data_IF_200844996361
#
_entry.id   IF_200844996361
#
_cell.length_a   1.000
_cell.length_b   1.000
_cell.length_c   1.000
_cell.angle_alpha   90.00
_cell.angle_beta   90.00
_cell.angle_gamma   90.00
#
_symmetry.space_group_name_H-M   'P 1'
#
loop_
_entity.id
_entity.type
_entity.pdbx_description
1 polymer ?
#
# COMPACT_ATOMS: atom_id res chain seq x y z
N UNK A 1 44.52 44.10 54.30
CA UNK A 1 42.97 43.89 54.48
C UNK A 1 42.54 43.22 53.17
N UNK A 2 42.02 41.80 52.69
CA UNK A 2 41.76 41.59 51.78
C UNK A 2 40.47 41.52 51.18
N UNK A 3 40.00 42.08 50.30
CA UNK A 3 38.66 41.76 49.91
C UNK A 3 38.09 40.77 49.18
N UNK A 4 37.79 39.54 49.28
CA UNK A 4 37.38 38.96 48.54
C UNK A 4 36.25 39.20 47.65
N UNK A 5 36.17 39.38 46.34
CA UNK A 5 34.70 39.38 45.89
C UNK A 5 34.48 38.49 45.43
N UNK A 6 33.74 37.31 45.59
CA UNK A 6 33.13 36.66 45.12
C UNK A 6 32.24 36.46 43.93
N UNK A 7 32.41 36.89 43.28
CA UNK A 7 31.35 36.31 42.04
C UNK A 7 31.06 35.42 41.61
N UNK A 8 29.55 35.26 41.90
CA UNK A 8 28.33 34.01 41.78
C UNK A 8 28.32 34.08 40.19
N UNK A 9 28.94 33.19 39.10
CA UNK A 9 28.09 32.73 38.31
C UNK A 9 27.22 32.06 38.21
N UNK A 10 26.09 33.09 37.67
CA UNK A 10 24.88 32.52 37.67
C UNK A 10 24.65 31.78 35.83
N UNK A 11 25.12 30.33 36.11
CA UNK A 11 24.93 29.65 34.72
C UNK A 11 24.10 29.02 34.68
N UNK A 12 23.35 30.62 33.31
CA UNK A 12 20.98 29.66 33.27
C UNK A 12 21.58 28.79 32.06
N UNK A 13 21.37 27.81 32.37
CA UNK A 13 21.54 26.59 31.81
C UNK A 13 20.22 26.53 31.01
N UNK A 14 19.98 27.30 29.67
CA UNK A 14 18.51 27.13 28.74
C UNK A 14 18.77 25.96 28.31
N UNK A 15 17.44 25.30 29.01
CA UNK A 15 17.39 23.93 28.30
C UNK A 15 16.35 23.85 27.48
N UNK A 16 16.91 24.25 26.18
CA UNK A 16 16.41 23.82 24.81
C UNK A 16 15.46 22.89 24.40
N UNK A 17 14.50 22.61 24.88
CA UNK A 17 13.31 21.95 24.74
C UNK A 17 13.22 21.66 22.99
N UNK A 18 14.03 20.90 22.82
CA UNK A 18 13.70 20.73 21.31
C UNK A 18 12.53 19.90 21.46
N UNK A 19 11.43 20.46 21.27
CA UNK A 19 10.29 19.69 20.55
C UNK A 19 10.32 19.07 19.38
N UNK A 20 11.17 18.12 18.99
CA UNK A 20 10.87 17.36 17.44
C UNK A 20 9.90 17.08 17.61
N UNK A 21 8.60 17.53 16.75
CA UNK A 21 7.32 17.46 16.70
C UNK A 21 8.07 16.13 15.31
N UNK A 22 7.30 14.90 16.28
CA UNK A 22 7.49 13.40 15.43
C UNK A 22 6.28 14.01 14.71
N UNK A 23 6.31 14.27 13.58
CA UNK A 23 6.01 13.93 12.19
C UNK A 23 5.76 12.58 12.29
N UNK A 24 4.93 11.72 12.58
CA UNK A 24 5.24 10.30 12.46
C UNK A 24 4.65 10.41 10.85
N UNK A 25 5.68 9.95 10.49
CA UNK A 25 5.75 9.76 8.65
C UNK A 25 4.64 8.51 8.58
N UNK A 26 3.78 8.66 8.29
CA UNK A 26 2.58 7.59 7.89
C UNK A 26 3.66 5.95 6.82
N UNK A 27 3.71 4.88 7.85
CA UNK A 27 4.34 3.77 7.11
C UNK A 27 3.59 3.38 5.97
N UNK A 28 3.98 2.87 5.27
CA UNK A 28 3.06 1.79 3.76
C UNK A 28 1.79 1.21 4.17
N UNK A 29 1.68 0.45 5.21
CA UNK A 29 0.60 -0.15 6.01
C UNK A 29 -0.54 1.37 5.89
N UNK A 30 -0.38 2.15 6.51
CA UNK A 30 -1.05 2.98 7.26
C UNK A 30 -1.79 3.63 5.78
N UNK A 31 -0.88 3.86 5.37
CA UNK A 31 -0.98 4.62 3.78
C UNK A 31 -2.10 3.33 3.10
N UNK A 32 -1.78 2.35 3.17
CA UNK A 32 -2.79 1.70 2.59
C UNK A 32 -3.84 1.92 3.34
N UNK A 33 -3.87 1.33 3.96
CA UNK A 33 -5.47 1.59 5.13
C UNK A 33 -6.30 2.91 4.72
N UNK A 34 -5.47 4.02 4.70
CA UNK A 34 -5.82 5.48 4.19
C UNK A 34 -6.84 5.27 2.33
N UNK A 35 -5.89 4.52 2.25
CA UNK A 35 -6.06 4.38 0.28
C UNK A 35 -7.70 3.86 0.38
N UNK A 36 -7.40 2.26 0.84
CA UNK A 36 -8.72 1.77 0.93
C UNK A 36 -9.72 2.46 1.82
N UNK A 37 -9.81 3.28 2.55
CA UNK A 37 -10.75 3.62 3.08
C UNK A 37 -11.50 5.32 2.39
N UNK A 38 -10.53 5.74 1.47
CA UNK A 38 -11.12 6.63 0.30
C UNK A 38 -11.40 5.90 -1.17
N UNK A 39 -10.67 5.06 -1.46
CA UNK A 39 -11.82 4.07 -2.01
C UNK A 39 -13.40 3.76 -1.61
N UNK A 40 -13.17 3.14 -0.59
CA UNK A 40 -15.12 2.87 0.23
C UNK A 40 -15.57 3.73 -0.10
N UNK A 41 -15.23 5.33 -0.01
CA UNK A 41 -15.95 6.26 -0.11
C UNK A 41 -16.00 7.04 -1.28
N UNK A 42 -15.65 6.28 -2.72
CA UNK A 42 -15.54 6.91 -3.72
C UNK A 42 -14.50 7.78 -4.43
N UNK A 43 -13.75 8.54 -3.31
CA UNK A 43 -12.65 9.18 -3.71
C UNK A 43 -11.52 8.87 -4.20
N UNK A 44 -11.27 8.10 -5.15
CA UNK A 44 -10.80 7.30 -6.13
C UNK A 44 -9.10 8.12 -6.00
N UNK A 45 -8.83 9.69 -6.68
CA UNK A 45 -7.66 10.08 -6.37
C UNK A 45 -7.12 10.15 -4.95
N UNK A 46 -8.05 11.02 -4.23
CA UNK A 46 -7.15 10.46 -3.35
C UNK A 46 -6.55 8.94 -2.30
N UNK A 47 -7.14 8.12 -2.99
CA UNK A 47 -6.84 6.65 -2.72
C UNK A 47 -5.65 6.43 -3.58
N UNK A 48 -5.84 6.74 -5.06
CA UNK A 48 -4.50 6.78 -5.81
C UNK A 48 -3.44 7.05 -4.86
N UNK A 49 -3.66 8.58 -4.88
CA UNK A 49 -2.38 8.94 -4.13
C UNK A 49 -1.88 8.19 -3.20
N UNK A 50 -2.69 7.61 -2.05
CA UNK A 50 -2.44 7.43 -0.99
C UNK A 50 -1.78 6.10 -1.16
N UNK A 51 -2.00 5.25 -2.40
CA UNK A 51 -1.52 3.56 -2.66
C UNK A 51 -0.03 4.10 -3.22
N UNK A 52 -0.08 4.91 -4.25
CA UNK A 52 1.01 5.35 -4.79
C UNK A 52 2.47 5.83 -4.07
N UNK A 53 2.11 6.94 -2.88
CA UNK A 53 2.35 6.88 -1.55
C UNK A 53 3.61 5.48 -0.68
N UNK A 54 1.90 4.69 -0.77
CA UNK A 54 2.55 3.30 0.00
C UNK A 54 3.59 2.42 -0.87
N UNK A 55 2.98 2.70 -2.16
CA UNK A 55 4.20 1.94 -2.70
C UNK A 55 5.68 2.79 -3.52
N UNK A 56 5.46 3.69 -2.53
CA UNK A 56 6.95 4.34 -3.38
C UNK A 56 7.77 4.52 -1.88
N UNK A 57 7.22 4.06 -0.74
CA UNK A 57 7.87 3.63 0.44
C UNK A 57 8.49 2.10 0.83
N UNK A 58 7.53 1.26 0.06
CA UNK A 58 7.61 0.06 0.44
C UNK A 58 7.21 -0.32 -1.44
N UNK A 59 7.81 -0.84 -2.09
CA UNK A 59 7.36 -1.36 -3.65
C UNK A 59 6.97 -2.42 -3.60
N UNK A 60 7.31 -3.34 -2.41
CA UNK A 60 6.93 -4.52 -2.17
C UNK A 60 5.43 -5.17 -1.85
N UNK A 61 5.00 -3.90 -1.32
CA UNK A 61 3.85 -4.24 -0.50
C UNK A 61 2.63 -4.22 -1.57
N UNK A 62 2.13 -5.89 -0.82
CA UNK A 62 0.91 -6.41 -1.83
C UNK A 62 -0.06 -6.01 -1.74
N UNK A 63 -0.73 -4.94 -0.69
CA UNK A 63 -2.01 -4.42 -0.52
C UNK A 63 -1.76 -2.89 -1.37
N UNK A 64 -0.70 -2.18 -1.35
CA UNK A 64 -0.22 -1.15 -2.39
C UNK A 64 -0.60 -1.26 -3.52
N UNK A 65 -0.10 -2.44 -3.88
CA UNK A 65 0.08 -2.79 -5.61
C UNK A 65 -1.40 -3.27 -5.91
N UNK A 66 -2.17 -4.09 -5.42
CA UNK A 66 -3.41 -4.35 -5.50
C UNK A 66 -4.31 -3.04 -5.42
N UNK A 67 -4.08 -2.46 -4.49
CA UNK A 67 -5.11 -1.05 -4.64
C UNK A 67 -4.82 -0.55 -5.82
N UNK A 68 -3.81 0.00 -6.46
CA UNK A 68 -3.08 1.31 -7.76
C UNK A 68 -3.56 -0.09 -8.76
N UNK A 69 -3.53 -1.23 -8.85
CA UNK A 69 -4.50 -1.90 -9.78
C UNK A 69 -6.28 -1.77 -10.27
N UNK A 70 -6.49 -1.72 -9.07
CA UNK A 70 -7.90 -1.47 -9.13
C UNK A 70 -8.39 -0.05 -9.49
N UNK A 71 -7.04 0.82 -8.84
CA UNK A 71 -7.57 2.10 -9.43
C UNK A 71 -7.25 2.52 -10.89
N UNK A 72 -6.27 2.12 -11.26
CA UNK A 72 -5.95 2.31 -12.68
C UNK A 72 -7.18 1.77 -13.67
N UNK A 73 -7.59 0.12 -13.02
CA UNK A 73 -8.58 -0.31 -14.04
C UNK A 73 -10.29 0.53 -13.87
N UNK A 74 -10.14 1.33 -12.77
CA UNK A 74 -11.19 2.42 -12.63
C UNK A 74 -11.26 3.14 -13.10
N UNK A 75 -10.02 3.86 -13.55
CA UNK A 75 -9.69 5.26 -14.98
C UNK A 75 -9.53 4.21 -16.14
N UNK A 76 -9.51 3.30 -16.55
CA UNK A 76 -9.12 2.70 -17.86
C UNK A 76 -7.77 2.63 -18.33
N UNK A 77 -7.10 2.64 -17.08
CA UNK A 77 -5.63 2.46 -17.77
C UNK A 77 -5.50 1.04 -17.34
N UNK A 78 -5.84 0.19 -18.39
CA UNK A 78 -5.65 -1.03 -18.08
C UNK A 78 -4.86 -1.70 -18.68
N UNK A 79 -3.78 -1.49 -19.04
CA UNK A 79 -1.75 -1.22 -19.71
C UNK A 79 -1.02 -1.62 -18.00
N UNK A 80 -1.58 -0.81 -16.99
CA UNK A 80 -0.96 -0.43 -15.86
C UNK A 80 -1.51 -1.32 -14.81
N UNK A 81 -2.98 -1.15 -14.82
CA UNK A 81 -3.75 -2.39 -14.17
C UNK A 81 -3.30 -3.31 -14.44
N UNK A 82 -2.82 -4.23 -15.67
CA UNK A 82 -2.31 -5.62 -15.70
C UNK A 82 -0.52 -5.80 -15.08
N UNK A 83 -0.32 -4.72 -15.26
CA UNK A 83 1.20 -4.10 -14.67
C UNK A 83 1.74 -4.53 -12.77
N UNK A 84 0.14 -4.06 -12.49
CA UNK A 84 0.15 -3.85 -11.08
C UNK A 84 -0.15 -5.33 -10.68
N UNK A 85 -1.30 -5.62 -10.99
CA UNK A 85 -1.74 -7.43 -10.11
C UNK A 85 -0.90 -8.45 -11.14
N UNK A 86 0.26 -8.23 -11.49
CA UNK A 86 1.29 -9.24 -12.12
C UNK A 86 2.58 -8.79 -11.02
N UNK A 87 2.73 -7.75 -10.77
CA UNK A 87 3.81 -7.29 -9.66
C UNK A 87 3.25 -7.85 -8.72
N UNK A 88 2.11 -8.09 -7.87
CA UNK A 88 1.55 -8.81 -6.79
C UNK A 88 1.35 -10.05 -6.93
N UNK A 89 1.11 -11.33 -8.42
CA UNK A 89 1.27 -12.19 -8.10
C UNK A 89 2.62 -12.57 -8.40
N UNK A 90 3.73 -11.78 -8.61
CA UNK A 90 4.75 -12.03 -8.59
C UNK A 90 5.57 -12.28 -6.99
N UNK A 91 5.16 -11.35 -6.32
CA UNK A 91 4.95 -11.39 -5.00
C UNK A 91 4.39 -12.15 -4.18
N UNK A 92 2.87 -12.81 -4.27
CA UNK A 92 2.24 -13.69 -3.63
C UNK A 92 1.36 -14.65 -5.20
N UNK A 93 2.03 -15.48 -4.89
CA UNK A 93 1.22 -16.38 -5.94
C UNK A 93 -0.03 -17.22 -5.96
N UNK A 94 -0.20 -16.54 -4.51
CA UNK A 94 -1.56 -17.42 -3.97
C UNK A 94 -2.56 -16.15 -3.93
N UNK A 95 -1.93 -14.71 -4.49
CA UNK A 95 -3.05 -14.21 -4.02
C UNK A 95 -4.70 -14.13 -5.02
N UNK A 96 -5.11 -14.89 -5.19
CA UNK A 96 -6.42 -15.23 -6.06
C UNK A 96 -7.14 -14.17 -6.67
N UNK A 97 -7.19 -12.89 -5.48
CA UNK A 97 -8.16 -12.15 -6.00
C UNK A 97 -7.42 -11.13 -7.26
N UNK A 98 -6.29 -11.31 -7.22
CA UNK A 98 -5.17 -10.28 -7.93
C UNK A 98 -5.09 -11.02 -9.24
N UNK A 99 -5.51 -12.55 -9.81
CA UNK A 99 -5.70 -13.45 -10.39
C UNK A 99 -7.22 -13.05 -11.07
N UNK A 100 -8.15 -12.86 -10.66
CA UNK A 100 -9.50 -12.59 -10.96
C UNK A 100 -9.49 -11.09 -11.61
N UNK A 101 -8.92 -10.04 -11.00
CA UNK A 101 -8.56 -8.74 -11.06
C UNK A 101 -7.92 -8.82 -12.56
N UNK A 102 -6.51 -9.47 -12.89
CA UNK A 102 -5.74 -9.61 -14.12
C UNK A 102 -6.92 -9.95 -15.41
N UNK A 103 -7.64 -11.20 -14.90
CA UNK A 103 -8.70 -11.81 -15.91
C UNK A 103 -9.84 -10.48 -16.64
N UNK A 104 -10.12 -9.83 -15.84
CA UNK A 104 -10.65 -8.59 -16.10
C UNK A 104 -10.50 -7.75 -16.69
N UNK A 105 -9.14 -7.62 -16.32
CA UNK A 105 -8.23 -6.11 -17.03
C UNK A 105 -8.12 -6.72 -18.80
N UNK A 106 -7.56 -7.97 -18.30
CA UNK A 106 -7.60 -8.69 -20.10
C UNK A 106 -8.69 -8.98 -21.39
N UNK A 107 -9.70 -8.72 -19.98
CA UNK A 107 -10.92 -8.61 -21.14
C UNK A 107 -10.68 -7.21 -21.87
N UNK A 108 -10.76 -6.24 -20.56
CA UNK A 108 -10.72 -4.96 -21.11
C UNK A 108 -9.90 -4.52 -22.27
N UNK A 109 -8.99 -5.14 -22.33
CA UNK A 109 -8.05 -5.19 -23.08
C UNK A 109 -7.87 -5.66 -24.63
N UNK A 110 -9.36 -6.52 -24.40
CA UNK A 110 -9.63 -7.37 -25.73
C UNK A 110 -8.71 -8.91 -25.66
N UNK A 111 -8.02 -8.99 -24.45
CA UNK A 111 -7.33 -10.65 -24.94
C UNK A 111 -8.03 -11.76 -23.78
N UNK A 112 -8.92 -12.23 -24.44
CA UNK A 112 -9.84 -13.01 -23.50
C UNK A 112 -9.38 -14.19 -23.64
N UNK A 113 -8.34 -15.12 -24.31
CA UNK A 113 -7.66 -16.13 -24.14
C UNK A 113 -6.46 -16.03 -22.87
N UNK A 114 -6.20 -14.49 -22.82
CA UNK A 114 -5.40 -14.41 -21.76
C UNK A 114 -6.29 -14.59 -20.09
N UNK A 115 -7.79 -13.37 -20.31
CA UNK A 115 -8.28 -13.66 -19.09
C UNK A 115 -8.62 -14.76 -18.60
N UNK A 116 -8.83 -15.50 -19.56
CA UNK A 116 -9.78 -17.07 -19.34
C UNK A 116 -8.75 -17.70 -18.57
N UNK A 117 -7.58 -17.96 -18.86
CA UNK A 117 -6.32 -18.53 -18.33
C UNK A 117 -6.14 -17.73 -16.63
N UNK A 118 -6.08 -16.47 -16.36
CA UNK A 118 -6.14 -16.18 -15.10
C UNK A 118 -7.26 -16.56 -14.05
N UNK A 119 -8.40 -16.59 -15.19
CA UNK A 119 -9.72 -17.09 -14.38
C UNK A 119 -9.79 -18.69 -13.57
N UNK A 120 -8.98 -19.41 -14.32
CA UNK A 120 -8.88 -21.08 -14.26
C UNK A 120 -8.12 -21.33 -12.68
N UNK A 121 -6.59 -20.10 -12.87
CA UNK A 121 -6.47 -20.06 -12.33
C UNK A 121 -6.72 -19.40 -10.57
N UNK A 122 -7.25 -18.32 -10.72
CA UNK A 122 -8.14 -17.68 -9.95
C UNK A 122 -9.15 -19.05 -9.24
N UNK A 123 -9.98 -19.66 -9.91
CA UNK A 123 -10.92 -20.69 -9.45
C UNK A 123 -10.19 -21.75 -8.91
N UNK A 124 -9.13 -22.44 -8.96
CA UNK A 124 -8.14 -23.46 -8.48
C UNK A 124 -7.57 -22.82 -7.25
N UNK A 125 -7.09 -22.03 -7.07
CA UNK A 125 -6.65 -21.78 -5.91
C UNK A 125 -7.38 -21.03 -5.21
N UNK A 126 -8.75 -20.34 -5.18
CA UNK A 126 -9.38 -20.30 -4.69
C UNK A 126 -10.24 -21.97 -4.01
N UNK A 127 -10.69 -22.35 -4.96
CA UNK A 127 -10.93 -24.02 -4.30
C UNK A 127 -10.16 -24.82 -3.64
N UNK A 128 -8.73 -24.66 -3.63
CA UNK A 128 -7.56 -25.12 -2.24
C UNK A 128 -7.74 -24.60 -1.05
N UNK A 129 -7.86 -23.31 -1.10
CA UNK A 129 -8.06 -22.13 -0.37
C UNK A 129 -9.83 -22.83 0.64
N UNK A 130 -10.35 -22.62 0.26
CA UNK A 130 -11.88 -23.31 0.23
C UNK A 130 -11.57 -24.34 1.24
N UNK A 131 -10.83 -25.62 0.62
CA UNK A 131 -10.75 -26.77 1.11
C UNK A 131 -9.78 -26.70 2.09
N UNK A 132 -8.65 -26.03 2.59
CA UNK A 132 -8.12 -26.38 3.78
C UNK A 132 -9.06 -25.85 5.31
N UNK A 133 -9.82 -24.41 4.42
CA UNK A 133 -10.55 -24.21 5.72
C UNK A 133 -11.44 -24.99 6.13
N UNK A 134 -12.45 -25.97 5.62
CA UNK A 134 -13.36 -26.89 5.80
C UNK A 134 -12.91 -28.38 6.44
N UNK A 135 -11.30 -28.12 6.44
CA UNK A 135 -10.87 -29.23 7.05
C UNK A 135 -10.51 -29.19 8.47
N UNK A 136 -10.79 -28.22 8.89
CA UNK A 136 -10.61 -27.52 10.64
C UNK A 136 -12.22 -27.66 10.92
#
# INVERSE_FOLDING_TARGET
MHSSNRILSFSIIIFVVLTTGQCSSKNSDELVKEGTKHSEKGNYDKSFDAFLKATKLDPKNVNALYGLGGIYNYRNEHEKAAQAFKAVIKLDPTHFNSRYSLGFTYEELGKPELAEIEYERYRSLKKRFESMITKE
#
